data_IF_333465226193
#
_entry.id   IF_333465226193
#
_cell.length_a   1.000
_cell.length_b   1.000
_cell.length_c   1.000
_cell.angle_alpha   90.00
_cell.angle_beta   90.00
_cell.angle_gamma   90.00
#
_symmetry.space_group_name_H-M   'P 1'
#
loop_
_entity.id
_entity.type
_entity.pdbx_description
1 polymer ?
#
# COMPACT_ATOMS: atom_id res chain seq x y z
N UNK A 1 34.40 7.97 -49.65
CA UNK A 1 34.41 6.08 -49.14
C UNK A 1 35.00 5.71 -47.70
N UNK A 2 36.17 6.40 -47.76
CA UNK A 2 36.74 5.91 -46.58
C UNK A 2 36.30 7.06 -45.43
N UNK A 3 36.17 8.12 -45.27
CA UNK A 3 35.61 8.84 -44.78
C UNK A 3 34.75 8.92 -43.64
N UNK A 4 33.10 8.64 -45.26
CA UNK A 4 32.18 8.44 -44.44
C UNK A 4 31.93 6.90 -43.45
N UNK A 5 32.97 6.24 -43.87
CA UNK A 5 33.05 4.51 -42.63
C UNK A 5 33.26 5.16 -41.44
N UNK A 6 34.65 6.22 -40.97
CA UNK A 6 34.76 6.67 -40.15
C UNK A 6 33.74 7.16 -38.86
N UNK A 7 33.19 8.01 -39.96
CA UNK A 7 31.56 9.15 -38.96
C UNK A 7 30.70 7.72 -38.88
N UNK A 8 30.46 7.14 -39.42
CA UNK A 8 29.25 5.83 -39.00
C UNK A 8 29.82 4.76 -38.00
N UNK A 9 31.30 4.72 -38.15
CA UNK A 9 31.85 4.00 -36.86
C UNK A 9 31.60 5.21 -35.50
N UNK A 10 32.45 6.50 -35.20
CA UNK A 10 32.20 7.11 -34.23
C UNK A 10 30.67 7.16 -33.65
N UNK A 11 29.34 7.15 -34.36
CA UNK A 11 28.05 7.27 -34.03
C UNK A 11 27.69 5.71 -32.66
N UNK A 12 27.91 4.99 -33.65
CA UNK A 12 27.75 3.43 -32.96
C UNK A 12 28.16 3.90 -31.40
N UNK A 13 29.15 3.91 -31.14
CA UNK A 13 30.19 3.98 -29.75
C UNK A 13 29.48 5.08 -28.64
N UNK A 14 28.19 5.48 -29.08
CA UNK A 14 27.85 7.00 -28.15
C UNK A 14 26.59 6.39 -27.46
N UNK A 15 25.90 5.11 -28.27
CA UNK A 15 24.92 4.44 -27.69
C UNK A 15 24.75 3.44 -26.49
N UNK A 16 26.26 3.11 -26.12
CA UNK A 16 26.44 2.29 -24.76
C UNK A 16 26.37 2.57 -23.58
N UNK A 17 26.20 4.21 -23.35
CA UNK A 17 26.17 4.35 -21.21
C UNK A 17 24.75 4.78 -21.10
N UNK A 18 23.55 3.57 -21.49
CA UNK A 18 22.67 4.09 -20.76
C UNK A 18 21.56 2.85 -20.40
N UNK A 19 22.53 2.41 -19.55
CA UNK A 19 22.14 1.39 -18.35
C UNK A 19 22.23 1.30 -16.94
N UNK A 20 22.08 2.68 -16.58
CA UNK A 20 21.93 2.24 -15.09
C UNK A 20 20.96 1.58 -14.40
N UNK A 21 21.83 -0.11 -14.23
CA UNK A 21 20.80 -1.18 -12.90
C UNK A 21 20.64 0.30 -11.83
N UNK A 22 19.23 0.62 -11.43
CA UNK A 22 19.04 1.43 -10.63
C UNK A 22 18.42 -0.30 -9.77
N UNK A 23 19.20 -0.39 -8.98
CA UNK A 23 19.17 -1.27 -7.83
C UNK A 23 17.96 -1.03 -6.86
N UNK A 24 16.74 -1.36 -7.03
CA UNK A 24 16.28 -0.59 -5.83
C UNK A 24 16.96 -0.79 -4.45
N UNK A 25 15.84 -0.01 -3.80
CA UNK A 25 17.07 0.12 -2.27
C UNK A 25 16.05 -1.10 -1.67
N UNK A 26 17.31 -1.92 -1.32
CA UNK A 26 16.91 -3.22 -0.57
C UNK A 26 16.29 -2.45 0.95
N UNK A 27 14.85 -2.82 0.85
CA UNK A 27 14.72 -2.40 1.85
C UNK A 27 14.98 -2.85 3.65
N UNK A 28 15.91 -2.04 4.10
CA UNK A 28 16.64 -2.54 5.33
C UNK A 28 15.86 -3.56 6.19
N UNK A 29 15.78 -4.77 6.18
CA UNK A 29 14.98 -4.97 7.32
C UNK A 29 15.34 -4.88 9.16
N UNK A 30 13.75 -4.49 9.14
CA UNK A 30 14.02 -3.80 10.68
C UNK A 30 13.63 -4.98 11.62
N UNK A 31 14.61 -5.35 12.71
CA UNK A 31 14.76 -6.13 13.22
C UNK A 31 14.00 -5.43 14.31
N UNK A 32 12.94 -5.62 14.99
CA UNK A 32 12.16 -4.80 16.15
C UNK A 32 12.74 -5.65 17.36
N UNK A 33 13.12 -6.17 17.51
CA UNK A 33 13.58 -7.13 19.05
C UNK A 33 15.19 -6.22 19.04
N UNK A 34 15.97 -6.24 17.94
CA UNK A 34 17.18 -5.53 18.11
C UNK A 34 17.17 -3.99 18.34
N UNK A 35 15.93 -3.49 17.90
CA UNK A 35 15.84 -1.93 17.78
C UNK A 35 15.18 -1.65 18.72
N UNK A 36 14.47 -2.69 19.82
CA UNK A 36 14.01 -2.29 21.58
C UNK A 36 15.16 -2.40 22.20
N UNK A 37 16.04 -3.14 21.97
CA UNK A 37 17.41 -3.60 22.43
C UNK A 37 18.37 -1.99 22.62
N UNK A 38 18.47 -2.13 21.46
CA UNK A 38 19.17 -0.49 21.35
C UNK A 38 19.08 0.30 22.22
N UNK A 39 19.94 1.30 23.08
CA UNK A 39 19.62 2.35 23.81
C UNK A 39 19.21 3.60 23.35
N UNK A 40 18.19 4.15 23.73
CA UNK A 40 17.37 4.99 23.24
C UNK A 40 18.06 6.43 23.82
N UNK A 41 18.50 7.19 22.55
CA UNK A 41 19.58 8.21 22.55
C UNK A 41 19.44 9.80 23.54
N UNK A 42 17.79 9.67 23.32
CA UNK A 42 17.31 10.91 24.20
C UNK A 42 17.04 10.75 25.46
N UNK A 43 16.17 9.10 25.68
CA UNK A 43 16.28 8.99 27.37
C UNK A 43 16.87 8.21 28.12
N UNK A 44 18.28 7.74 27.60
CA UNK A 44 18.93 7.09 27.86
C UNK A 44 17.90 5.34 28.13
N UNK A 45 16.81 4.90 27.78
CA UNK A 45 15.95 3.96 28.31
C UNK A 45 16.83 2.43 27.59
N UNK A 46 16.75 1.33 28.17
CA UNK A 46 16.62 -0.04 27.47
C UNK A 46 16.03 -0.83 27.77
N UNK A 47 15.29 -1.20 26.94
CA UNK A 47 14.71 -2.73 26.89
C UNK A 47 15.33 -4.04 27.06
N UNK A 48 15.56 -4.76 27.80
CA UNK A 48 16.19 -6.31 28.14
C UNK A 48 15.04 -7.20 27.99
N UNK A 49 14.96 -8.06 27.09
CA UNK A 49 14.22 -9.08 26.72
C UNK A 49 14.82 -10.25 27.06
N UNK A 50 14.87 -10.96 28.26
CA UNK A 50 14.74 -12.21 28.92
C UNK A 50 14.07 -13.21 27.94
N UNK A 51 14.52 -13.68 27.05
CA UNK A 51 13.56 -14.99 26.31
C UNK A 51 14.39 -16.48 26.33
N UNK A 52 13.78 -17.27 26.33
CA UNK A 52 14.20 -18.88 26.33
C UNK A 52 14.41 -18.99 24.91
N UNK A 53 15.57 -19.38 23.82
CA UNK A 53 15.81 -19.51 22.76
C UNK A 53 15.08 -20.33 21.90
N UNK A 54 14.14 -20.92 22.51
CA UNK A 54 13.24 -21.85 21.77
C UNK A 54 12.02 -20.35 21.57
N UNK A 55 11.87 -19.66 22.62
CA UNK A 55 10.86 -18.52 22.30
C UNK A 55 11.27 -17.22 21.46
N UNK A 56 12.73 -16.98 21.24
CA UNK A 56 13.12 -16.50 20.40
C UNK A 56 13.62 -17.02 18.83
N UNK A 57 13.70 -18.26 18.83
CA UNK A 57 13.58 -19.29 17.56
C UNK A 57 11.82 -19.06 16.92
N UNK A 58 11.00 -18.85 17.78
CA UNK A 58 9.45 -19.34 17.30
C UNK A 58 8.99 -17.31 16.99
N UNK A 59 9.38 -17.06 17.54
CA UNK A 59 9.56 -15.01 17.37
C UNK A 59 9.87 -15.08 16.14
N UNK A 60 10.94 -15.23 15.96
CA UNK A 60 11.97 -15.28 14.14
C UNK A 60 11.22 -15.96 13.34
N UNK A 61 10.38 -17.27 13.82
CA UNK A 61 9.51 -18.03 12.58
C UNK A 61 8.34 -17.31 12.27
N UNK A 62 8.04 -16.33 13.52
CA UNK A 62 6.52 -15.61 13.60
C UNK A 62 6.71 -14.39 12.65
N UNK A 63 7.88 -14.07 12.59
CA UNK A 63 7.79 -12.71 11.93
C UNK A 63 8.19 -12.60 10.34
N UNK A 64 9.22 -14.36 10.14
CA UNK A 64 9.13 -14.18 9.49
C UNK A 64 7.77 -15.16 7.79
N UNK A 65 7.12 -15.63 8.60
CA UNK A 65 5.85 -16.14 8.37
C UNK A 65 4.82 -14.62 7.97
N UNK A 66 4.69 -13.98 9.34
CA UNK A 66 3.69 -12.57 9.20
C UNK A 66 3.76 -11.73 7.90
N UNK A 67 5.35 -12.00 7.36
CA UNK A 67 5.75 -10.90 6.98
C UNK A 67 5.61 -11.75 5.15
N UNK A 68 5.56 -12.84 4.94
CA UNK A 68 4.68 -13.13 3.20
C UNK A 68 3.21 -13.28 3.38
N UNK A 69 2.92 -13.29 4.40
CA UNK A 69 1.34 -12.98 4.18
C UNK A 69 0.97 -11.77 4.64
N UNK A 70 0.77 -11.15 3.21
CA UNK A 70 0.47 -10.04 3.15
C UNK A 70 -0.71 -9.46 2.98
N UNK A 71 -1.65 -10.81 3.09
CA UNK A 71 -3.53 -10.28 3.30
C UNK A 71 -3.08 -10.41 5.14
N UNK A 72 -4.66 -9.82 5.21
CA UNK A 72 -5.52 -9.74 6.58
C UNK A 72 -6.82 -10.09 6.72
N UNK A 73 -7.53 -10.00 7.54
CA UNK A 73 -8.70 -10.30 7.88
C UNK A 73 -9.01 -8.82 8.24
N UNK A 74 -9.64 -7.90 7.34
CA UNK A 74 -10.29 -6.82 8.17
C UNK A 74 -11.66 -5.94 7.46
N UNK A 75 -12.00 -5.26 7.28
CA UNK A 75 -13.32 -4.40 6.81
C UNK A 75 -12.94 -3.57 6.33
N UNK A 76 -14.17 -3.37 5.41
CA UNK A 76 -14.43 -2.21 4.14
C UNK A 76 -16.18 -2.00 4.08
N UNK A 77 -16.38 -0.96 3.86
CA UNK A 77 -17.72 -0.42 3.95
C UNK A 77 -18.60 -0.98 2.50
N UNK A 78 -19.44 -1.86 2.50
CA UNK A 78 -20.28 -1.66 1.25
C UNK A 78 -21.22 -0.63 1.09
N UNK A 79 -21.38 0.04 0.03
CA UNK A 79 -22.02 1.22 -0.56
C UNK A 79 -22.91 1.15 -1.26
N UNK A 80 -22.90 -0.34 -2.20
CA UNK A 80 -23.63 -1.26 -2.80
C UNK A 80 -23.41 -2.27 -3.55
N UNK A 81 -24.86 -2.83 -3.82
CA UNK A 81 -24.53 -4.53 -4.49
C UNK A 81 -25.42 -4.39 -5.59
N UNK A 82 -25.45 -4.84 -6.73
CA UNK A 82 -26.26 -5.10 -7.99
C UNK A 82 -25.75 -6.39 -8.77
N UNK A 83 -27.16 -6.81 -9.02
CA UNK A 83 -27.08 -8.06 -9.73
C UNK A 83 -26.29 -7.99 -10.96
N UNK A 84 -25.40 -9.00 -11.43
CA UNK A 84 -24.63 -8.77 -12.70
C UNK A 84 -25.54 -9.31 -13.95
N UNK A 85 -26.84 -9.48 -14.30
CA UNK A 85 -27.78 -9.81 -14.96
C UNK A 85 -28.53 -8.01 -15.24
N UNK A 86 -28.89 -6.96 -14.53
CA UNK A 86 -29.53 -6.23 -14.79
C UNK A 86 -28.45 -4.72 -14.93
N UNK A 87 -27.05 -5.25 -14.65
CA UNK A 87 -26.22 -4.09 -14.48
C UNK A 87 -25.03 -3.69 -15.40
N UNK A 88 -24.69 -2.61 -15.99
CA UNK A 88 -24.03 -2.57 -16.74
C UNK A 88 -22.69 -1.43 -16.18
N UNK A 89 -21.81 -2.55 -16.36
CA UNK A 89 -20.43 -2.31 -16.02
C UNK A 89 -19.77 -0.83 -15.75
N UNK A 90 -19.84 0.00 -16.77
CA UNK A 90 -19.62 1.51 -17.35
C UNK A 90 -20.62 1.87 -15.77
N UNK A 91 -21.56 2.01 -15.63
CA UNK A 91 -22.54 2.42 -14.65
C UNK A 91 -21.74 2.88 -13.49
N UNK A 92 -20.76 1.35 -13.01
CA UNK A 92 -20.60 1.18 -11.65
C UNK A 92 -19.23 1.81 -12.02
N UNK A 93 -18.63 1.84 -12.64
CA UNK A 93 -17.15 2.63 -12.61
C UNK A 93 -17.35 4.09 -12.43
N UNK A 94 -18.63 4.68 -12.94
CA UNK A 94 -18.78 5.73 -12.82
C UNK A 94 -19.21 6.21 -11.76
N UNK A 95 -20.18 5.45 -10.90
CA UNK A 95 -20.76 5.34 -10.08
C UNK A 95 -18.97 5.36 -8.69
N UNK A 96 -18.47 4.62 -8.79
CA UNK A 96 -17.22 4.45 -7.93
C UNK A 96 -16.13 5.86 -8.09
N UNK A 97 -16.37 6.07 -9.69
CA UNK A 97 -15.23 7.44 -9.38
C UNK A 97 -15.78 8.49 -8.87
N UNK A 98 -17.32 8.73 -9.20
CA UNK A 98 -17.70 9.83 -8.84
C UNK A 98 -18.04 9.69 -6.73
N UNK A 99 -17.90 7.99 -6.23
CA UNK A 99 -17.74 8.29 -4.78
C UNK A 99 -16.44 8.91 -4.42
N UNK A 100 -14.96 8.29 -4.98
CA UNK A 100 -13.82 8.92 -5.06
C UNK A 100 -13.35 10.49 -5.33
N UNK A 101 -14.19 11.12 -6.30
CA UNK A 101 -14.62 12.32 -6.39
C UNK A 101 -14.84 13.26 -4.97
N UNK A 102 -16.01 12.52 -4.59
CA UNK A 102 -16.57 12.70 -3.21
C UNK A 102 -15.60 12.79 -1.53
N UNK A 103 -15.30 11.36 -1.96
CA UNK A 103 -14.35 11.22 -0.28
C UNK A 103 -13.17 10.95 -0.77
N UNK A 104 -12.41 11.81 -1.23
CA UNK A 104 -10.89 11.40 -2.17
C UNK A 104 -9.95 11.05 -0.98
N UNK A 105 -10.10 10.66 0.19
CA UNK A 105 -9.51 10.24 1.13
C UNK A 105 -9.79 8.68 1.60
N UNK A 106 -10.74 8.72 0.67
CA UNK A 106 -11.28 6.91 0.90
C UNK A 106 -11.28 5.90 -0.26
N UNK A 107 -10.31 4.82 -0.64
CA UNK A 107 -10.41 4.26 -1.94
C UNK A 107 -11.47 3.42 -1.87
N UNK A 108 -12.15 3.72 -3.01
CA UNK A 108 -12.95 2.44 -3.49
C UNK A 108 -13.06 1.47 -4.32
N UNK A 109 -13.42 0.45 -4.32
CA UNK A 109 -13.17 -0.97 -4.91
C UNK A 109 -14.65 -1.61 -5.57
N UNK A 110 -14.41 -1.78 -6.64
CA UNK A 110 -15.56 -2.33 -7.64
C UNK A 110 -14.90 -3.97 -7.94
N UNK A 111 -15.89 -4.92 -7.18
CA UNK A 111 -15.66 -6.51 -7.01
C UNK A 111 -16.70 -7.07 -8.09
N UNK A 112 -16.18 -7.82 -8.46
CA UNK A 112 -17.81 -9.32 -8.87
C UNK A 112 -17.04 -9.98 -7.95
N UNK A 113 -18.37 -10.38 -7.21
CA UNK A 113 -19.18 -11.75 -6.57
C UNK A 113 -19.89 -12.18 -6.69
N UNK A 114 -19.94 -13.69 -7.30
CA UNK A 114 -21.20 -14.25 -8.13
C UNK A 114 -22.17 -14.44 -7.16
N UNK A 115 -23.41 -13.90 -7.80
CA UNK A 115 -23.71 -13.56 -9.04
C UNK A 115 -23.66 -11.96 -8.91
N UNK A 116 -23.11 -11.09 -7.75
CA UNK A 116 -23.60 -9.69 -8.05
C UNK A 116 -22.00 -9.14 -7.90
N UNK A 117 -22.06 -7.58 -8.44
CA UNK A 117 -21.46 -6.58 -8.20
C UNK A 117 -21.60 -5.76 -6.83
N UNK A 118 -20.03 -5.73 -6.47
CA UNK A 118 -20.08 -4.84 -5.17
C UNK A 118 -19.64 -3.99 -5.06
N UNK A 119 -19.71 -2.74 -4.50
CA UNK A 119 -18.50 -1.51 -4.22
C UNK A 119 -18.69 -1.53 -2.82
N UNK A 120 -17.35 -1.30 -2.60
CA UNK A 120 -16.48 -1.33 -1.14
C UNK A 120 -15.62 -0.45 -0.74
N UNK A 121 -15.64 0.41 -0.03
CA UNK A 121 -14.50 1.54 0.60
C UNK A 121 -13.88 1.33 1.25
N UNK A 122 -12.80 1.71 1.54
CA UNK A 122 -11.86 2.06 2.52
C UNK A 122 -11.26 0.88 3.23
N UNK A 123 -10.68 0.49 3.95
CA UNK A 123 -9.68 -0.55 4.29
C UNK A 123 -9.08 -0.07 5.77
N UNK A 124 -9.78 -0.92 6.39
CA UNK A 124 -10.17 -0.97 8.07
C UNK A 124 -9.25 -2.27 8.61
N UNK A 125 -8.71 -1.56 9.80
CA UNK A 125 -8.21 -3.25 10.46
C UNK A 125 -9.51 -4.13 11.43
N UNK A 126 -10.74 -3.21 11.86
CA UNK A 126 -11.44 -2.96 12.68
C UNK A 126 -13.02 -2.67 12.18
N UNK A 127 -13.72 -3.43 12.65
CA UNK A 127 -15.00 -2.66 12.59
C UNK A 127 -15.18 -1.42 13.56
N UNK A 128 -14.16 -1.26 14.01
CA UNK A 128 -14.73 0.08 15.28
C UNK A 128 -13.97 1.33 14.61
N UNK A 129 -12.21 0.75 13.70
CA UNK A 129 -11.81 1.70 12.99
C UNK A 129 -12.75 2.56 11.85
N UNK A 130 -13.40 1.57 11.06
CA UNK A 130 -14.85 1.79 10.16
C UNK A 130 -15.92 2.55 10.45
N UNK A 131 -15.74 3.32 11.68
CA UNK A 131 -17.51 3.78 12.33
C UNK A 131 -17.32 5.03 12.04
N UNK A 132 -16.13 5.82 11.83
CA UNK A 132 -16.10 7.30 12.02
C UNK A 132 -15.85 7.67 10.48
N UNK A 133 -15.67 6.84 9.48
CA UNK A 133 -16.05 7.00 8.16
C UNK A 133 -17.37 6.47 7.32
N UNK A 134 -17.57 5.33 8.10
CA UNK A 134 -19.27 4.93 8.04
C UNK A 134 -20.17 6.40 8.25
N UNK A 135 -20.25 6.65 9.47
CA UNK A 135 -21.06 7.92 9.81
C UNK A 135 -20.51 8.91 8.83
N UNK A 136 -19.74 9.34 8.07
CA UNK A 136 -19.60 10.17 6.85
C UNK A 136 -20.21 9.88 5.73
N UNK A 137 -19.72 8.28 5.50
CA UNK A 137 -20.43 7.69 4.24
C UNK A 137 -22.15 7.74 4.34
N UNK A 138 -22.79 7.47 5.35
CA UNK A 138 -23.68 7.65 5.56
C UNK A 138 -24.84 8.35 5.47
N UNK A 139 -24.32 9.74 5.52
CA UNK A 139 -24.61 11.27 5.10
C UNK A 139 -25.83 11.35 3.73
N UNK A 140 -24.76 10.22 3.28
CA UNK A 140 -25.55 10.46 1.29
C UNK A 140 -25.63 9.02 0.87
N UNK A 141 -25.11 8.01 1.46
CA UNK A 141 -25.24 6.42 1.32
C UNK A 141 -25.81 5.88 2.26
N UNK A 142 -27.07 6.27 2.78
CA UNK A 142 -27.92 5.73 3.77
C UNK A 142 -27.26 4.09 4.18
N UNK A 143 -27.93 3.61 2.90
CA UNK A 143 -27.67 1.54 3.04
C UNK A 143 -26.52 1.10 3.32
N UNK A 144 -25.67 1.84 3.48
CA UNK A 144 -23.99 1.57 3.79
C UNK A 144 -23.66 0.79 5.23
N UNK A 145 -22.94 -0.07 5.27
CA UNK A 145 -22.61 -1.20 6.42
C UNK A 145 -21.47 -1.70 6.16
N UNK A 146 -20.49 -2.10 7.60
CA UNK A 146 -19.32 -2.57 7.37
C UNK A 146 -18.92 -4.09 6.70
N UNK A 147 -18.45 -4.52 6.30
CA UNK A 147 -18.18 -6.46 5.45
C UNK A 147 -16.91 -6.37 6.13
N UNK A 148 -16.81 -7.54 6.61
CA UNK A 148 -15.59 -8.19 6.63
C UNK A 148 -15.30 -8.77 5.73
N UNK A 149 -13.76 -8.40 4.98
CA UNK A 149 -13.32 -8.51 3.80
C UNK A 149 -11.45 -9.19 3.59
N UNK A 150 -11.11 -9.79 3.08
CA UNK A 150 -9.38 -9.78 3.29
C UNK A 150 -9.09 -8.65 2.31
N UNK A 151 -7.66 -7.86 2.84
CA UNK A 151 -7.32 -6.58 2.84
C UNK A 151 -5.76 -7.34 2.31
N UNK A 152 -5.24 -6.60 1.14
CA UNK A 152 -3.73 -6.59 1.37
C UNK A 152 -3.01 -5.36 2.46
N UNK A 153 -2.03 -5.94 3.47
CA UNK A 153 -1.43 -5.03 4.03
C UNK A 153 -0.74 -3.43 3.26
N UNK A 154 -0.75 -3.62 2.50
CA UNK A 154 -0.59 -2.54 1.96
C UNK A 154 -1.57 -1.23 1.32
N UNK A 155 -2.57 -1.98 1.10
CA UNK A 155 -3.63 -0.80 1.36
C UNK A 155 -4.24 -0.32 2.26
N UNK A 156 -3.58 -0.74 3.96
CA UNK A 156 -3.75 -0.14 5.39
C UNK A 156 -3.02 1.14 5.41
N UNK A 157 -1.55 1.15 5.05
CA UNK A 157 -1.25 2.22 4.93
C UNK A 157 -1.15 1.92 3.56
N UNK A 158 -1.47 3.18 2.40
CA UNK A 158 -0.92 3.55 1.49
C UNK A 158 -0.04 4.30 1.56
N UNK A 159 1.77 4.29 0.99
CA UNK A 159 2.70 4.81 1.20
C UNK A 159 2.05 6.01 0.41
N UNK A 160 2.04 7.17 1.13
CA UNK A 160 1.63 8.70 0.68
C UNK A 160 3.39 8.49 -0.25
N UNK A 161 4.11 8.34 -1.46
CA UNK A 161 5.14 9.21 -1.98
C UNK A 161 4.79 10.43 -1.75
N UNK A 162 5.81 10.63 -0.92
CA UNK A 162 5.81 12.06 -0.24
C UNK A 162 7.21 12.10 -1.36
N UNK A 163 6.80 13.20 -2.60
CA UNK A 163 7.72 13.63 -3.77
C UNK A 163 8.65 14.18 -2.61
N UNK A 164 9.57 13.84 -2.66
CA UNK A 164 10.41 14.72 -1.90
C UNK A 164 11.20 15.74 -2.91
N UNK A 165 10.42 16.63 -2.16
CA UNK A 165 10.56 18.33 -2.67
C UNK A 165 12.13 18.50 -2.05
N UNK A 166 12.81 18.40 -3.59
CA UNK A 166 14.56 18.80 -3.07
C UNK A 166 14.43 19.86 -2.29
N UNK A 167 15.08 19.76 -1.35
CA UNK A 167 15.70 20.70 -0.66
C UNK A 167 16.37 21.86 -1.35
N UNK A 168 15.80 23.14 -1.77
CA UNK A 168 16.66 24.36 -2.29
C UNK A 168 18.20 23.93 -1.57
N UNK A 169 19.06 24.38 -2.62
CA UNK A 169 20.48 24.57 -2.13
C UNK A 169 20.66 25.69 -1.48
N UNK A 170 21.40 25.31 -0.36
CA UNK A 170 21.99 26.18 0.48
C UNK A 170 23.02 26.63 0.12
N UNK A 171 22.96 28.32 -0.38
CA UNK A 171 24.07 28.85 -1.02
C UNK A 171 24.40 29.65 0.76
N UNK A 172 26.09 29.46 0.10
CA UNK A 172 26.96 30.09 1.32
C UNK A 172 27.23 30.89 0.89
#
# INVERSE_FOLDING_TARGET
>A
MKLTLVILSLFITSLAWAQTDSIPPVKKEIDFVKQLSETDSITGGKVIIHADPKIEQLLKLSISVSRKEQLFQGYRIQILSRSSYDTNIDSLKNYTKRFEEEFPDIPAYLQYTDPDFKIRVGNFRTRIEAIPALKRIRKKYSGAYPVKTTIYLQELNPVVEQDTVAAPPVQF
#
